data_IF_993988499553
#
_entry.id   IF_993988499553
#
_cell.length_a   1.000
_cell.length_b   1.000
_cell.length_c   1.000
_cell.angle_alpha   90.00
_cell.angle_beta   90.00
_cell.angle_gamma   90.00
#
_symmetry.space_group_name_H-M   'P 1'
#
loop_
_entity.id
_entity.type
_entity.pdbx_description
1 polymer ?
#
# COMPACT_ATOMS: atom_id res chain seq x y z
N UNK A 1 3.28 8.15 -16.66
CA UNK A 1 2.09 7.58 -15.93
C UNK A 1 2.78 6.29 -15.20
N UNK A 2 3.23 6.26 -13.94
CA UNK A 2 3.74 4.37 -13.28
C UNK A 2 2.58 4.05 -13.18
N UNK A 3 2.03 3.16 -13.82
CA UNK A 3 0.84 1.79 -13.60
C UNK A 3 1.77 0.90 -12.53
N UNK A 4 1.36 0.24 -11.63
CA UNK A 4 1.84 -0.89 -10.89
C UNK A 4 1.80 -2.12 -11.93
N UNK A 5 2.64 -2.79 -12.39
CA UNK A 5 2.57 -3.77 -13.42
C UNK A 5 3.75 -4.90 -12.46
N UNK A 6 3.33 -6.04 -13.06
CA UNK A 6 4.46 -7.16 -12.90
C UNK A 6 5.99 -7.01 -12.90
N UNK A 7 5.89 -6.55 -13.87
CA UNK A 7 6.93 -5.86 -14.44
C UNK A 7 8.01 -5.00 -13.83
N UNK A 8 7.11 -4.15 -13.38
CA UNK A 8 7.60 -2.91 -12.17
C UNK A 8 7.89 -3.44 -10.82
N UNK A 9 7.10 -4.73 -10.43
CA UNK A 9 7.56 -4.77 -9.12
C UNK A 9 8.78 -5.35 -8.94
N UNK A 10 8.76 -6.35 -10.10
CA UNK A 10 9.65 -7.37 -10.04
C UNK A 10 11.36 -6.76 -10.34
N UNK A 11 10.70 -5.26 -11.02
CA UNK A 11 12.44 -4.79 -10.99
C UNK A 11 12.62 -3.41 -10.55
N UNK A 12 12.14 -3.51 -9.12
CA UNK A 12 12.16 -2.48 -8.06
C UNK A 12 13.15 -3.03 -7.83
N UNK A 13 14.29 -1.61 -7.34
CA UNK A 13 15.58 -1.28 -6.65
C UNK A 13 15.41 -1.67 -5.50
N UNK A 14 16.21 -2.12 -4.73
CA UNK A 14 15.96 -1.86 -3.15
C UNK A 14 16.79 -0.62 -2.80
N UNK A 15 16.62 -0.63 -1.19
CA UNK A 15 16.85 0.88 -1.02
C UNK A 15 16.86 0.53 0.17
N UNK A 16 18.05 1.68 1.05
CA UNK A 16 18.45 1.25 3.08
C UNK A 16 16.72 1.76 3.39
N UNK A 17 16.07 2.84 2.85
CA UNK A 17 14.71 2.86 3.97
C UNK A 17 13.81 2.22 2.45
N UNK A 18 12.47 1.95 3.96
CA UNK A 18 10.77 1.81 2.78
C UNK A 18 10.64 2.86 1.91
N UNK A 19 10.03 2.53 0.66
CA UNK A 19 9.59 3.48 0.01
C UNK A 19 8.21 3.12 -0.40
N UNK A 20 7.60 3.75 -1.48
CA UNK A 20 6.44 3.96 -1.67
C UNK A 20 6.07 3.95 -3.88
N UNK A 21 5.23 2.96 -4.23
CA UNK A 21 5.14 3.07 -5.63
C UNK A 21 3.72 3.35 -5.00
N UNK A 22 3.29 4.47 -5.86
CA UNK A 22 1.81 4.57 -6.18
C UNK A 22 0.82 3.81 -7.67
N UNK A 23 -0.45 3.40 -7.49
CA UNK A 23 -0.58 2.85 -8.62
C UNK A 23 -1.43 4.21 -9.30
N UNK A 24 -1.64 4.43 -10.53
CA UNK A 24 -2.35 5.66 -11.37
C UNK A 24 -4.18 5.32 -11.70
N UNK A 25 -3.94 3.52 -11.71
CA UNK A 25 -5.24 2.94 -12.34
C UNK A 25 -6.13 3.07 -11.08
N UNK A 26 -5.97 2.82 -9.91
CA UNK A 26 -6.64 2.99 -8.21
C UNK A 26 -6.23 4.05 -7.53
N UNK A 27 -6.75 4.64 -7.46
CA UNK A 27 -6.34 5.94 -6.19
C UNK A 27 -6.41 5.25 -5.20
N UNK A 28 -5.34 6.11 -4.12
CA UNK A 28 -5.20 5.00 -3.02
C UNK A 28 -4.81 3.64 -3.05
N UNK A 29 -4.26 3.22 -4.39
CA UNK A 29 -3.70 1.87 -4.10
C UNK A 29 -2.09 2.10 -4.12
N UNK A 30 -1.16 1.04 -3.41
CA UNK A 30 0.48 1.63 -3.49
C UNK A 30 1.11 -0.12 -3.21
N UNK A 31 2.35 0.32 -3.43
CA UNK A 31 3.19 -0.82 -2.94
C UNK A 31 4.28 0.10 -1.73
N UNK A 32 4.74 -1.22 -0.83
CA UNK A 32 5.61 -0.57 -0.19
C UNK A 32 6.91 -1.23 -0.11
N UNK A 33 7.83 -1.10 -0.67
CA UNK A 33 8.84 -2.08 -1.13
C UNK A 33 9.27 -1.53 0.44
N UNK A 34 10.06 -2.67 0.82
CA UNK A 34 10.44 -2.85 2.23
C UNK A 34 12.78 -3.03 1.43
N UNK A 35 13.36 -2.53 2.44
CA UNK A 35 15.07 -2.76 2.08
C UNK A 35 14.91 -4.52 2.34
N UNK A 36 14.11 -5.13 2.43
CA UNK A 36 14.58 -6.17 2.73
C UNK A 36 14.20 -7.25 1.34
N UNK A 37 13.36 -6.58 0.27
CA UNK A 37 12.95 -7.24 -0.82
C UNK A 37 11.37 -6.98 -0.64
N UNK A 38 10.53 -7.25 -0.06
CA UNK A 38 9.55 -7.58 0.33
C UNK A 38 8.50 -6.61 -0.12
N UNK A 39 8.18 -6.50 -0.70
CA UNK A 39 6.65 -6.36 -1.23
C UNK A 39 4.96 -5.86 -0.63
N UNK A 40 4.96 -5.13 0.25
CA UNK A 40 3.93 -4.67 0.47
C UNK A 40 3.11 -4.12 -0.49
N UNK A 41 1.43 -4.67 -1.00
CA UNK A 41 0.38 -3.75 -1.54
C UNK A 41 -0.35 -3.32 -0.27
N UNK A 42 -0.52 -2.07 -0.44
CA UNK A 42 -1.32 -1.10 0.36
C UNK A 42 -2.35 -0.56 -0.10
N UNK A 43 -3.29 0.00 0.74
CA UNK A 43 -4.65 0.83 0.30
C UNK A 43 -4.24 2.09 1.07
N UNK A 44 -4.47 3.05 0.88
CA UNK A 44 -4.46 4.30 1.89
C UNK A 44 -5.63 5.40 1.53
N UNK A 45 -6.29 6.34 2.33
CA UNK A 45 -6.78 7.29 2.00
C UNK A 45 -6.41 8.32 3.03
N UNK A 46 -6.92 9.59 2.93
CA UNK A 46 -7.00 10.34 3.74
C UNK A 46 -8.39 10.88 3.86
N UNK A 47 -8.39 10.78 5.57
CA UNK A 47 -10.15 11.10 5.95
C UNK A 47 -10.50 11.56 7.32
N UNK A 48 -11.09 12.51 7.17
CA UNK A 48 -11.23 13.39 8.43
C UNK A 48 -9.72 14.02 9.14
N UNK A 49 -9.26 14.28 7.65
CA UNK A 49 -7.87 15.17 8.26
C UNK A 49 -5.99 13.76 8.49
N UNK A 50 -6.95 12.70 8.60
CA UNK A 50 -5.53 11.80 8.72
C UNK A 50 -5.26 11.14 7.18
N UNK A 51 -4.51 10.48 7.53
CA UNK A 51 -3.96 9.09 6.68
C UNK A 51 -4.39 8.03 7.23
N UNK A 52 -4.88 7.27 6.45
CA UNK A 52 -5.25 5.63 7.02
C UNK A 52 -5.03 4.71 5.73
N UNK A 53 -4.09 4.05 6.57
CA UNK A 53 -3.38 3.00 5.35
C UNK A 53 -3.67 1.54 6.28
N UNK A 54 -3.76 0.54 5.20
CA UNK A 54 -3.75 -0.96 5.31
C UNK A 54 -3.05 -1.29 4.63
N UNK A 55 -2.13 -2.19 4.92
CA UNK A 55 -1.48 -3.35 3.94
C UNK A 55 -2.42 -4.57 4.06
N UNK A 56 -2.70 -4.52 2.74
CA UNK A 56 -3.73 -5.90 2.16
C UNK A 56 -3.04 -6.82 1.57
N UNK A 57 -1.70 -7.07 1.96
CA UNK A 57 -1.43 -8.48 1.52
C UNK A 57 0.39 -8.37 0.89
N UNK A 58 1.14 -9.15 0.49
CA UNK A 58 2.46 -9.05 -0.37
C UNK A 58 2.32 -9.62 -1.78
N UNK A 59 2.80 -9.38 -2.38
CA UNK A 59 3.30 -9.05 -4.01
C UNK A 59 4.80 -10.39 -3.63
N UNK A 60 4.03 -11.61 -4.32
CA UNK A 60 3.26 -11.96 -5.36
C UNK A 60 2.13 -13.00 -4.95
N UNK A 61 2.00 -13.44 -3.52
CA UNK A 61 1.11 -14.03 -2.85
C UNK A 61 -0.57 -13.48 -2.66
N UNK A 62 -0.42 -11.99 -3.24
CA UNK A 62 -1.23 -11.04 -3.43
C UNK A 62 -1.56 -10.99 -4.75
N UNK A 63 -2.29 -10.74 -5.39
CA UNK A 63 -1.70 -10.26 -6.99
C UNK A 63 -2.13 -9.11 -6.81
N UNK A 64 -1.70 -8.04 -7.87
CA UNK A 64 -1.98 -6.45 -8.49
C UNK A 64 -3.47 -6.16 -8.22
N UNK A 65 -3.93 -7.34 -8.81
CA UNK A 65 -5.28 -6.98 -9.26
C UNK A 65 -6.07 -7.02 -8.06
N UNK A 66 -6.29 -8.02 -7.51
CA UNK A 66 -6.69 -8.37 -5.92
C UNK A 66 -6.29 -7.15 -4.75
N UNK A 67 -5.41 -6.92 -4.87
CA UNK A 67 -4.57 -5.97 -4.44
C UNK A 67 -5.57 -4.29 -4.79
N UNK A 68 -5.93 -4.09 -6.05
CA UNK A 68 -7.07 -2.94 -6.16
C UNK A 68 -7.99 -3.02 -5.85
N UNK A 69 -9.24 -4.17 -5.94
CA UNK A 69 -10.24 -4.80 -5.57
C UNK A 69 -10.25 -4.74 -3.89
N UNK A 70 -8.81 -5.15 -3.27
CA UNK A 70 -8.94 -4.90 -2.02
C UNK A 70 -8.89 -3.19 -1.40
N UNK A 71 -8.43 -2.32 -2.23
CA UNK A 71 -8.02 -1.20 -1.83
C UNK A 71 -9.54 -0.52 -2.46
N UNK A 72 -10.30 -0.58 -3.10
CA UNK A 72 -11.96 -0.42 -3.60
C UNK A 72 -12.68 -0.05 -2.16
N UNK A 73 -12.70 -1.76 -1.86
CA UNK A 73 -13.25 -2.10 -0.96
C UNK A 73 -13.22 -1.44 0.47
N UNK A 74 -12.01 -1.49 0.97
CA UNK A 74 -11.35 -0.66 2.15
C UNK A 74 -11.70 0.73 1.96
N UNK A 75 -11.63 1.32 0.70
CA UNK A 75 -11.98 3.00 0.90
C UNK A 75 -13.36 3.14 1.26
N UNK A 76 -14.09 2.14 0.60
CA UNK A 76 -15.55 2.05 0.95
C UNK A 76 -15.96 1.69 2.63
N UNK A 77 -14.96 0.90 3.62
CA UNK A 77 -15.55 0.76 4.80
C UNK A 77 -14.94 2.08 5.42
N UNK A 78 -13.79 2.89 5.44
CA UNK A 78 -13.12 4.07 5.55
C UNK A 78 -14.57 4.92 5.92
N UNK A 79 -15.10 5.41 4.26
CA UNK A 79 -16.07 6.39 3.98
C UNK A 79 -17.41 5.75 5.28
N UNK A 80 -17.47 4.73 5.30
CA UNK A 80 -18.67 4.26 5.92
C UNK A 80 -18.48 3.76 7.41
N UNK A 81 -17.16 4.52 7.77
CA UNK A 81 -17.37 4.41 9.15
C UNK A 81 -16.57 2.92 9.67
N UNK A 82 -17.09 2.21 8.84
CA UNK A 82 -16.45 0.55 9.62
C UNK A 82 -15.26 0.22 9.95
N UNK A 83 -14.03 1.06 9.76
CA UNK A 83 -12.66 0.63 9.79
C UNK A 83 -12.46 0.27 11.35
N UNK A 84 -11.51 -0.54 11.55
CA UNK A 84 -10.47 -0.33 13.04
C UNK A 84 -9.42 -0.09 12.10
N UNK A 85 -9.10 0.93 11.97
CA UNK A 85 -7.55 1.33 11.63
C UNK A 85 -6.25 0.72 12.44
N UNK A 86 -6.09 -0.16 11.78
CA UNK A 86 -4.59 -0.72 12.12
C UNK A 86 -3.29 0.45 11.80
N UNK A 87 -3.15 1.22 12.63
CA UNK A 87 -1.81 2.02 12.54
C UNK A 87 -0.55 1.16 12.88
N UNK A 88 -0.36 0.49 11.92
CA UNK A 88 1.12 0.67 11.79
C UNK A 88 2.02 1.94 12.06
N UNK A 89 2.11 1.97 13.41
CA UNK A 89 3.24 3.05 13.72
C UNK A 89 3.84 2.81 13.62
N UNK A 90 4.57 3.93 12.61
CA UNK A 90 6.07 4.29 12.44
C UNK A 90 6.79 3.82 13.92
N UNK A 91 6.95 3.15 13.64
CA UNK A 91 8.98 3.24 14.44
C UNK A 91 9.65 3.72 13.81
N UNK A 92 9.81 4.84 13.88
CA UNK A 92 11.06 6.07 13.72
C UNK A 92 11.85 5.55 14.90
N UNK A 93 12.95 4.14 14.68
CA UNK A 93 13.73 3.67 15.37
C UNK A 93 14.32 5.51 15.54
N UNK A 94 14.38 5.95 16.08
CA UNK A 94 15.45 7.09 17.17
C UNK A 94 16.63 6.33 17.38
N UNK A 95 17.78 6.21 16.41
CA UNK A 95 18.72 6.75 16.41
C UNK A 95 20.33 6.65 15.21
#
# INVERSE_FOLDING_TARGET
MPNITNRLLQSVRLDSTPYFIRDDKVKGFGAKVNPSGAVSLIAEIRHEGRTVRKTLGTYPVLSIQDGRVGTIAFIQEVRVGQTKVIEETTLHDEL
#
